data_IF_382395455748
#
_entry.id   IF_382395455748
#
_cell.length_a   1.000
_cell.length_b   1.000
_cell.length_c   1.000
_cell.angle_alpha   90.00
_cell.angle_beta   90.00
_cell.angle_gamma   90.00
#
_symmetry.space_group_name_H-M   'P 1'
#
loop_
_entity.id
_entity.type
_entity.pdbx_description
1 polymer ?
#
# COMPACT_ATOMS: atom_id res chain seq x y z
N UNK A 1 8.21 -16.83 4.55
CA UNK A 1 6.20 -16.13 4.04
C UNK A 1 5.99 -16.14 2.82
N UNK A 2 6.26 -15.82 1.99
CA UNK A 2 5.72 -15.64 0.46
C UNK A 2 4.93 -17.11 0.17
N UNK A 3 6.21 -17.97 0.45
CA UNK A 3 5.75 -19.60 0.04
C UNK A 3 4.49 -20.23 0.65
N UNK A 4 4.81 -20.04 2.27
CA UNK A 4 3.38 -20.48 2.67
C UNK A 4 1.83 -19.80 2.32
N UNK A 5 2.06 -18.63 2.14
CA UNK A 5 0.86 -18.20 1.95
C UNK A 5 0.42 -18.57 0.67
N UNK A 6 1.41 -18.66 -0.70
CA UNK A 6 0.86 -19.00 -1.70
C UNK A 6 0.52 -20.60 -1.84
N UNK A 7 1.07 -21.64 -0.80
CA UNK A 7 0.71 -22.72 -0.13
C UNK A 7 -0.23 -23.06 0.35
N UNK A 8 -0.93 -22.07 1.00
CA UNK A 8 -2.47 -21.87 1.68
C UNK A 8 -3.71 -21.59 0.71
N UNK A 9 -3.49 -21.17 -0.52
CA UNK A 9 -4.35 -20.84 -1.25
C UNK A 9 -5.35 -21.91 -1.56
N UNK A 10 -4.50 -23.11 -1.52
CA UNK A 10 -5.65 -24.75 -1.93
C UNK A 10 -6.01 -24.83 -0.72
N UNK A 11 -5.42 -24.98 0.05
CA UNK A 11 -5.97 -25.31 1.88
C UNK A 11 -8.04 -24.84 2.20
N UNK A 12 -8.25 -25.72 2.09
CA UNK A 12 -9.79 -25.29 2.34
C UNK A 12 -9.89 -25.06 3.58
N UNK A 13 -10.42 -23.58 4.11
CA UNK A 13 -10.69 -22.98 5.22
C UNK A 13 -10.39 -21.88 5.36
N UNK A 14 -9.02 -20.37 4.36
CA UNK A 14 -9.26 -19.50 4.21
C UNK A 14 -10.55 -18.91 3.14
N UNK A 15 -10.81 -18.04 3.28
CA UNK A 15 -11.71 -17.54 2.49
C UNK A 15 -11.20 -16.08 2.31
N UNK A 16 -10.84 -15.24 0.88
CA UNK A 16 -10.23 -14.53 -0.14
C UNK A 16 -9.97 -12.80 1.32
N UNK A 17 -11.03 -13.09 2.63
CA UNK A 17 -10.85 -12.17 3.69
C UNK A 17 -10.17 -11.64 4.46
N UNK A 18 -10.02 -13.34 5.08
CA UNK A 18 -9.34 -13.56 6.02
C UNK A 18 -7.73 -13.68 5.34
N UNK A 19 -7.60 -14.21 3.89
CA UNK A 19 -6.08 -14.15 2.96
C UNK A 19 -5.87 -12.14 2.47
N UNK A 20 -6.74 -10.98 2.81
CA UNK A 20 -6.75 -9.83 2.81
C UNK A 20 -6.18 -9.18 3.74
N UNK A 21 -6.61 -9.57 5.12
CA UNK A 21 -6.00 -9.14 6.32
C UNK A 21 -4.73 -9.37 6.79
N UNK A 22 -4.49 -10.91 6.18
CA UNK A 22 -3.17 -11.36 6.93
C UNK A 22 -1.96 -10.71 6.29
N UNK A 23 -2.41 -10.30 4.84
CA UNK A 23 -1.29 -9.99 4.17
C UNK A 23 -1.20 -8.49 4.57
N UNK A 24 -2.24 -7.42 4.58
CA UNK A 24 -1.80 -6.20 5.08
C UNK A 24 -1.27 -6.05 6.81
N UNK A 25 -1.58 -6.78 7.61
CA UNK A 25 -1.09 -7.13 8.71
C UNK A 25 0.76 -7.10 8.34
N UNK A 26 0.99 -8.05 7.78
CA UNK A 26 2.18 -8.63 7.61
C UNK A 26 2.85 -7.33 7.13
N UNK A 27 2.11 -6.57 6.23
CA UNK A 27 3.13 -5.42 5.37
C UNK A 27 3.03 -4.81 6.31
N UNK A 28 2.06 -4.00 7.02
CA UNK A 28 2.26 -3.22 8.22
C UNK A 28 3.54 -3.32 8.86
N UNK A 29 3.38 -4.45 9.50
CA UNK A 29 4.58 -5.11 10.19
C UNK A 29 6.20 -5.01 9.88
N UNK A 30 5.97 -5.13 8.54
CA UNK A 30 7.71 -4.90 7.65
C UNK A 30 7.29 -3.62 6.97
N UNK A 31 6.57 -2.73 6.71
CA UNK A 31 6.74 -1.33 6.49
C UNK A 31 7.51 -0.38 8.00
N UNK A 32 6.96 -0.91 8.76
CA UNK A 32 6.98 -0.69 10.05
C UNK A 32 8.63 -0.37 10.69
N UNK A 33 9.72 -2.34 10.22
CA UNK A 33 10.24 -2.54 10.47
C UNK A 33 11.06 -1.71 9.55
N UNK A 34 10.92 -1.61 8.59
CA UNK A 34 11.74 -0.81 7.83
C UNK A 34 12.01 0.84 7.83
N UNK A 35 10.84 1.09 7.95
CA UNK A 35 10.65 2.75 8.95
C UNK A 35 11.55 2.69 10.08
N UNK A 36 12.02 1.79 10.99
CA UNK A 36 12.68 1.35 11.92
C UNK A 36 13.95 1.60 11.97
N UNK A 37 14.09 0.48 11.56
CA UNK A 37 15.72 -0.04 10.43
C UNK A 37 15.99 0.81 10.05
N UNK A 38 15.51 1.16 9.30
CA UNK A 38 16.28 1.79 7.94
C UNK A 38 16.72 1.35 6.54
N UNK A 39 16.21 -0.07 6.54
CA UNK A 39 16.71 -0.80 5.71
C UNK A 39 15.33 -0.83 4.87
N UNK A 40 16.19 -1.27 3.23
CA UNK A 40 14.93 -1.29 2.60
C UNK A 40 14.23 -1.90 1.82
N UNK A 41 15.10 -3.56 2.55
CA UNK A 41 14.49 -4.48 2.17
C UNK A 41 13.29 -5.18 2.71
N UNK A 42 12.91 -4.80 4.15
CA UNK A 42 11.63 -4.77 4.56
C UNK A 42 10.15 -4.12 4.21
N UNK A 43 11.25 -2.75 3.50
CA UNK A 43 9.89 -2.30 2.96
C UNK A 43 9.75 -2.50 1.46
N UNK A 44 10.28 -3.22 1.10
CA UNK A 44 10.17 -4.05 -0.48
C UNK A 44 9.32 -5.11 -0.11
N UNK A 45 9.06 -5.76 0.90
CA UNK A 45 8.89 -6.59 1.47
C UNK A 45 7.58 -6.70 1.72
N UNK A 46 7.19 -5.34 1.89
CA UNK A 46 5.97 -4.76 2.23
C UNK A 46 4.81 -4.42 0.87
N UNK A 47 5.71 -3.80 0.19
CA UNK A 47 5.04 -3.21 -0.94
C UNK A 47 4.69 -5.03 -1.86
N UNK A 48 5.53 -6.00 -1.76
CA UNK A 48 5.06 -7.09 -2.44
C UNK A 48 3.66 -7.95 -1.55
N UNK A 49 3.77 -7.28 -0.35
CA UNK A 49 2.47 -8.14 0.56
C UNK A 49 1.48 -7.16 0.24
N UNK A 50 1.35 -5.82 0.34
CA UNK A 50 0.20 -4.93 0.03
C UNK A 50 -0.35 -5.04 -1.26
N UNK A 51 0.13 -5.44 -2.31
CA UNK A 51 0.01 -6.07 -3.72
C UNK A 51 -0.35 -7.22 -4.01
N UNK A 52 -0.07 -7.93 -3.27
CA UNK A 52 -1.10 -9.42 -2.96
C UNK A 52 -2.52 -8.93 -2.01
N UNK A 53 -2.52 -8.47 -1.13
CA UNK A 53 -3.46 -8.55 -0.41
C UNK A 53 -4.60 -7.73 -1.41
N UNK A 54 -4.03 -6.35 -2.35
CA UNK A 54 -4.78 -5.74 -3.61
C UNK A 54 -5.16 -7.06 -4.50
N UNK A 55 -5.05 -8.34 -4.59
CA UNK A 55 -5.58 -9.02 -5.40
C UNK A 55 -6.41 -9.80 -4.83
N UNK A 56 -6.56 -10.01 -3.50
CA UNK A 56 -7.28 -10.54 -2.77
C UNK A 56 -8.64 -9.56 -2.47
N UNK A 57 -8.32 -8.84 -2.44
CA UNK A 57 -9.19 -7.21 -1.83
C UNK A 57 -9.39 -6.29 -2.87
N UNK A 58 -10.42 -6.18 -3.85
CA UNK A 58 -10.99 -4.97 -4.84
C UNK A 58 -11.81 -4.24 -4.48
N UNK A 59 -11.65 -2.65 -5.15
CA UNK A 59 -12.26 -1.81 -5.01
C UNK A 59 -14.08 -2.25 -4.47
N UNK A 60 -14.28 -2.94 -5.42
CA UNK A 60 -15.85 -3.38 -5.77
C UNK A 60 -16.38 -4.14 -3.93
N UNK A 61 -15.66 -5.09 -3.74
CA UNK A 61 -15.40 -6.46 -2.42
C UNK A 61 -15.27 -5.63 -1.26
N UNK A 62 -14.51 -4.74 -1.42
CA UNK A 62 -14.23 -3.94 0.47
C UNK A 62 -13.23 -2.85 0.09
N UNK A 63 -14.03 -1.61 -0.25
CA UNK A 63 -13.97 -0.85 -0.74
C UNK A 63 -12.91 0.42 0.16
N UNK A 64 -13.39 0.50 1.45
CA UNK A 64 -12.80 0.76 2.46
C UNK A 64 -11.55 0.15 2.76
N UNK A 65 -11.22 -1.00 3.16
CA UNK A 65 -9.91 -1.79 3.12
C UNK A 65 -8.90 -1.23 1.87
N UNK A 66 -9.36 -1.67 0.72
CA UNK A 66 -8.82 -1.48 -0.42
C UNK A 66 -7.78 -0.37 -0.87
N UNK A 67 -9.09 0.87 -0.31
CA UNK A 67 -8.81 2.08 0.01
C UNK A 67 -7.30 2.45 0.99
N UNK A 68 -7.30 1.80 1.99
CA UNK A 68 -6.57 1.58 3.05
C UNK A 68 -5.76 0.96 2.95
N UNK A 69 -5.42 -0.24 1.92
CA UNK A 69 -4.16 -0.97 1.61
C UNK A 69 -3.55 0.04 0.77
N UNK A 70 -4.34 0.97 -0.18
CA UNK A 70 -3.62 1.65 -1.58
C UNK A 70 -2.71 2.56 -0.48
N UNK A 71 -3.41 2.97 0.42
CA UNK A 71 -2.44 4.62 1.41
C UNK A 71 -1.36 3.74 1.95
N UNK A 72 -1.46 2.73 2.84
CA UNK A 72 -0.14 1.92 2.80
C UNK A 72 0.67 2.02 1.85
N UNK A 73 0.42 1.21 0.77
CA UNK A 73 0.80 0.89 -0.35
C UNK A 73 2.03 2.18 -0.68
N UNK A 74 1.59 3.54 -0.99
CA UNK A 74 1.76 4.70 -1.07
C UNK A 74 2.98 4.84 -0.47
N UNK A 75 2.83 5.17 1.03
CA UNK A 75 3.34 5.41 1.87
C UNK A 75 4.46 4.79 1.95
N UNK A 76 4.54 3.11 1.94
CA UNK A 76 6.04 2.12 1.57
C UNK A 76 6.97 2.47 0.69
N UNK A 77 6.11 2.97 -0.70
CA UNK A 77 6.74 3.18 -2.05
C UNK A 77 7.09 4.50 -1.74
N UNK A 78 6.23 5.14 -1.22
CA UNK A 78 7.38 7.02 -0.94
C UNK A 78 8.92 6.79 -0.17
N UNK A 79 8.70 5.99 0.78
CA UNK A 79 9.68 5.71 1.88
C UNK A 79 10.98 4.71 0.35
N UNK A 80 10.67 4.14 0.04
CA UNK A 80 11.66 3.88 -0.69
C UNK A 80 12.43 4.39 -1.63
N UNK A 81 11.37 5.21 -2.68
CA UNK A 81 11.70 6.37 -3.75
C UNK A 81 12.32 7.20 -2.90
N UNK A 82 12.23 8.13 -2.28
CA UNK A 82 12.95 8.93 -1.19
C UNK A 82 14.28 8.49 -0.88
N UNK A 83 14.48 7.37 -0.22
CA UNK A 83 15.73 6.62 -0.04
C UNK A 83 16.53 6.19 -0.92
N UNK A 84 15.96 5.71 -2.27
CA UNK A 84 16.71 5.48 -3.16
C UNK A 84 17.15 6.42 -4.44
N UNK A 85 16.64 7.54 -3.78
CA UNK A 85 16.35 8.33 -5.29
C UNK A 85 15.89 7.63 -6.39
N UNK A 86 14.61 7.20 -6.08
CA UNK A 86 14.14 5.84 -7.18
C UNK A 86 12.83 6.83 -7.99
N UNK A 87 13.01 7.65 -8.65
CA UNK A 87 11.77 8.30 -9.05
C UNK A 87 10.07 7.33 -9.87
N UNK A 88 10.60 6.23 -10.39
CA UNK A 88 10.05 5.09 -10.69
C UNK A 88 8.85 4.79 -9.21
N UNK A 89 9.62 4.68 -8.34
CA UNK A 89 9.03 4.32 -7.07
C UNK A 89 7.78 5.49 -6.27
N UNK A 90 8.69 6.50 -6.47
CA UNK A 90 7.58 7.94 -6.07
C UNK A 90 6.14 8.12 -7.07
N UNK A 91 6.62 7.91 -8.20
CA UNK A 91 5.49 7.79 -9.08
C UNK A 91 4.55 6.77 -9.26
N UNK A 92 5.15 5.54 -8.75
CA UNK A 92 3.55 4.53 -8.27
C UNK A 92 3.21 4.32 -7.28
N UNK A 93 3.79 5.65 -6.03
CA UNK A 93 3.20 5.94 -4.70
C UNK A 93 2.25 7.07 -4.98
N UNK A 94 2.98 8.18 -6.06
CA UNK A 94 1.42 8.91 -6.25
C UNK A 94 0.25 8.05 -7.08
N UNK A 95 0.62 6.90 -7.54
CA UNK A 95 -0.88 6.03 -7.87
C UNK A 95 -1.46 5.64 -7.21
N UNK A 96 -0.73 4.82 -5.99
CA UNK A 96 -1.76 4.46 -4.70
C UNK A 96 -2.37 5.43 -4.36
N UNK A 97 -1.57 6.73 -3.83
CA UNK A 97 -2.46 7.62 -3.37
C UNK A 97 -4.02 7.91 -3.77
N UNK A 98 -3.70 8.40 -4.84
CA UNK A 98 -4.64 8.52 -5.76
C UNK A 98 -5.69 6.97 -5.63
N UNK A 99 -5.29 6.25 -6.07
CA UNK A 99 -6.11 5.30 -6.14
C UNK A 99 -6.87 4.79 -4.84
N UNK A 100 -6.39 5.41 -3.42
CA UNK A 100 -6.57 5.57 -2.36
C UNK A 100 -7.69 6.89 -2.03
N UNK A 101 -7.54 7.53 -2.71
CA UNK A 101 -8.38 8.96 -2.44
C UNK A 101 -9.10 8.77 -2.91
N UNK A 102 -9.94 8.56 -4.12
CA UNK A 102 -11.05 8.14 -5.17
C UNK A 102 -11.68 7.03 -4.21
N UNK A 103 -11.17 6.00 -3.73
CA UNK A 103 -11.55 5.09 -2.66
C UNK A 103 -12.41 5.77 -1.85
N UNK A 104 -11.91 6.32 -1.01
CA UNK A 104 -12.40 7.65 0.20
C UNK A 104 -13.16 8.28 -0.53
N UNK A 105 -13.00 9.37 -1.20
CA UNK A 105 -14.22 9.74 -1.97
C UNK A 105 -15.40 8.93 -2.43
N UNK A 106 -15.36 7.78 -2.68
CA UNK A 106 -16.49 6.59 -3.30
C UNK A 106 -17.21 6.29 -2.23
N UNK A 107 -16.26 6.31 -0.99
CA UNK A 107 -16.73 5.80 0.27
C UNK A 107 -17.48 6.93 0.99
N UNK A 108 -17.77 8.19 0.77
CA UNK A 108 -18.18 9.18 1.39
C UNK A 108 -17.00 10.02 2.66
N UNK A 109 -16.08 9.41 2.29
CA UNK A 109 -14.89 9.78 3.61
C UNK A 109 -13.64 11.09 2.99
N UNK A 110 -14.92 12.07 3.21
CA UNK A 110 -14.67 13.41 2.61
C UNK A 110 -13.73 14.29 3.97
N UNK A 111 -14.04 13.33 5.03
CA UNK A 111 -12.76 13.78 5.34
C UNK A 111 -11.22 13.68 5.53
N UNK A 112 -10.84 12.68 4.23
CA UNK A 112 -9.24 12.19 4.20
C UNK A 112 -8.82 13.60 2.87
N UNK A 113 -9.87 14.21 2.29
CA UNK A 113 -9.76 14.75 1.03
C UNK A 113 -8.66 16.11 0.70
N UNK A 114 -8.52 16.20 2.62
CA UNK A 114 -7.75 17.53 2.32
C UNK A 114 -6.11 17.15 2.36
N UNK A 115 -6.01 15.80 3.49
CA UNK A 115 -4.76 15.07 3.74
C UNK A 115 -4.32 14.07 2.05
N UNK A 116 -5.54 13.72 1.00
CA UNK A 116 -4.61 13.52 0.17
C UNK A 116 -4.12 14.80 -1.00
N UNK A 117 -4.67 15.69 -0.37
CA UNK A 117 -5.02 16.89 -1.69
C UNK A 117 -3.12 17.42 -1.50
N UNK A 118 -3.42 17.72 -0.17
CA UNK A 118 -1.69 17.75 0.64
C UNK A 118 -0.50 16.58 -0.12
N UNK A 119 -0.81 15.72 0.49
CA UNK A 119 0.23 14.79 -0.06
C UNK A 119 0.52 14.40 -1.51
N UNK A 120 -0.44 14.68 -2.37
CA UNK A 120 -0.23 14.53 -3.93
C UNK A 120 0.26 15.66 -4.44
N UNK A 121 0.05 16.82 -3.39
CA UNK A 121 0.98 17.85 -3.90
C UNK A 121 2.21 17.36 -3.75
N UNK A 122 3.14 17.09 -2.36
CA UNK A 122 4.30 17.01 -1.99
C UNK A 122 5.05 16.07 -3.04
N UNK A 123 4.29 15.26 -3.69
CA UNK A 123 4.67 13.97 -3.76
C UNK A 123 5.00 14.48 -5.83
N UNK A 124 3.90 15.37 -6.26
CA UNK A 124 4.31 15.96 -7.70
C UNK A 124 5.74 17.03 -6.95
N UNK A 125 5.54 17.59 -6.19
CA UNK A 125 6.65 18.79 -5.76
C UNK A 125 8.50 17.94 -5.83
N UNK A 126 8.15 16.78 -5.34
CA UNK A 126 9.17 15.94 -5.30
C UNK A 126 9.68 15.75 -6.16
N UNK A 127 9.50 14.67 -6.92
CA UNK A 127 8.81 14.28 -8.25
C UNK A 127 9.77 15.62 -9.59
N UNK A 128 8.82 16.40 -9.66
CA UNK A 128 9.45 17.77 -10.20
C UNK A 128 10.97 18.37 -9.93
N UNK A 129 11.56 17.83 -8.58
CA UNK A 129 12.78 18.37 -7.96
C UNK A 129 13.68 17.40 -8.03
N UNK A 130 13.40 16.33 -8.39
CA UNK A 130 14.75 15.22 -9.08
C UNK A 130 14.86 15.49 -10.83
#
# INVERSE_FOLDING_TARGET
MRRLLNESRDRAGWDADARGSTLVILADALRTHGDQSGQNAPLQDAVDAYRAALQEWTRERVPLDWAMTQNNLGNALWTLGDRTRDRAKVGEARQAFNAAFEGFMQAGQEHYRRYFEDRLHEIDEHLAAQ
#
